data_IF_791707897630
#
_entry.id   IF_791707897630
#
_cell.length_a   1.000
_cell.length_b   1.000
_cell.length_c   1.000
_cell.angle_alpha   90.00
_cell.angle_beta   90.00
_cell.angle_gamma   90.00
#
_symmetry.space_group_name_H-M   'P 1'
#
loop_
_entity.id
_entity.type
_entity.pdbx_description
1 polymer ?
#
# COMPACT_ATOMS: atom_id res chain seq x y z
N UNK A 1 -8.50 3.62 -18.01
CA UNK A 1 -7.43 3.55 -18.56
C UNK A 1 -6.53 3.98 -17.44
N UNK A 2 -5.72 3.17 -16.96
CA UNK A 2 -4.39 3.31 -16.23
C UNK A 2 -3.30 4.13 -17.31
N UNK A 3 -3.37 5.13 -16.31
CA UNK A 3 -1.63 6.11 -16.67
C UNK A 3 -0.42 5.65 -16.11
N UNK A 4 0.77 5.66 -16.07
CA UNK A 4 1.88 5.50 -15.73
C UNK A 4 2.87 6.96 -16.04
N UNK A 5 3.37 7.47 -14.77
CA UNK A 5 4.63 8.47 -15.28
C UNK A 5 5.53 7.73 -14.51
N UNK A 6 6.88 7.99 -15.23
CA UNK A 6 7.96 8.19 -15.26
C UNK A 6 8.90 9.19 -14.52
N UNK A 7 8.82 8.99 -13.25
CA UNK A 7 10.03 10.25 -12.81
C UNK A 7 11.38 9.94 -12.90
N UNK A 8 12.37 10.91 -12.95
CA UNK A 8 13.82 10.43 -12.63
C UNK A 8 13.82 11.02 -10.71
N UNK A 9 13.97 10.28 -9.69
CA UNK A 9 14.03 10.79 -8.26
C UNK A 9 15.51 10.78 -7.64
N UNK A 10 16.20 11.43 -7.86
CA UNK A 10 18.07 11.30 -7.13
C UNK A 10 18.92 9.89 -8.46
N UNK A 11 19.04 8.89 -7.92
CA UNK A 11 19.49 8.11 -8.65
C UNK A 11 18.74 6.94 -8.97
N UNK A 12 17.61 7.36 -8.79
CA UNK A 12 16.39 6.23 -8.76
C UNK A 12 15.24 6.27 -10.06
N UNK A 13 14.18 5.71 -10.50
CA UNK A 13 13.10 6.45 -11.16
C UNK A 13 12.22 5.89 -10.76
N UNK A 14 11.02 6.75 -10.43
CA UNK A 14 9.85 6.05 -9.54
C UNK A 14 8.49 6.20 -10.87
N UNK A 15 7.88 5.15 -11.20
CA UNK A 15 6.69 4.87 -11.91
C UNK A 15 5.36 5.25 -10.88
N UNK A 16 4.53 6.22 -11.12
CA UNK A 16 3.50 6.46 -10.65
C UNK A 16 2.57 5.87 -11.16
N UNK A 17 1.67 5.09 -10.44
CA UNK A 17 0.52 4.49 -11.26
C UNK A 17 -0.64 5.47 -10.80
N UNK A 18 -1.56 6.49 -11.68
CA UNK A 18 -2.68 6.95 -11.78
C UNK A 18 -3.77 6.12 -12.23
N UNK A 19 -4.91 5.59 -11.48
CA UNK A 19 -6.19 4.93 -12.05
C UNK A 19 -6.74 4.36 -10.47
N UNK A 20 -8.20 4.06 -10.68
CA UNK A 20 -8.91 3.29 -9.78
C UNK A 20 -9.15 1.40 -10.41
N UNK A 21 -8.90 0.44 -8.91
CA UNK A 21 -8.77 -0.55 -9.54
C UNK A 21 -9.64 -1.27 -8.94
N UNK A 22 -10.84 -1.79 -9.18
CA UNK A 22 -11.76 -2.72 -8.95
C UNK A 22 -11.92 -4.36 -9.11
N UNK A 23 -12.00 -4.53 -7.55
CA UNK A 23 -12.58 -6.06 -7.40
C UNK A 23 -13.22 -6.40 -6.65
N UNK A 24 -14.17 -7.59 -7.20
CA UNK A 24 -15.74 -7.61 -7.57
C UNK A 24 -15.44 -8.92 -6.70
N UNK A 25 -16.02 -9.44 -5.64
CA UNK A 25 -16.19 -11.03 -4.95
C UNK A 25 -18.14 -11.03 -5.43
N UNK A 26 -17.95 -11.83 -6.03
CA UNK A 26 -19.38 -12.09 -6.53
C UNK A 26 -20.18 -12.84 -5.95
N UNK A 27 -19.27 -13.71 -5.16
CA UNK A 27 -19.86 -14.44 -3.70
C UNK A 27 -20.15 -13.77 -2.70
N UNK A 28 -19.54 -12.92 -2.66
CA UNK A 28 -19.96 -12.05 -1.18
C UNK A 28 -20.76 -10.43 -1.41
N UNK A 29 -21.27 -10.57 -2.91
CA UNK A 29 -21.52 -9.12 -3.44
C UNK A 29 -20.99 -8.35 -2.78
N UNK A 30 -19.77 -8.09 -2.96
CA UNK A 30 -18.71 -6.67 -2.63
C UNK A 30 -18.07 -6.35 -3.59
N UNK A 31 -17.71 -4.81 -3.36
CA UNK A 31 -16.99 -4.61 -4.53
C UNK A 31 -15.91 -3.74 -4.01
N UNK A 32 -14.46 -3.90 -4.35
CA UNK A 32 -13.52 -3.06 -3.67
C UNK A 32 -12.80 -1.99 -4.59
N UNK A 33 -12.77 -1.21 -4.41
CA UNK A 33 -12.04 -0.02 -5.04
C UNK A 33 -10.72 0.45 -4.34
N UNK A 34 -10.06 0.31 -5.17
CA UNK A 34 -8.61 0.82 -4.92
C UNK A 34 -7.38 1.31 -5.55
N UNK A 35 -6.67 2.22 -5.54
CA UNK A 35 -5.87 2.80 -6.05
C UNK A 35 -4.56 1.71 -6.33
N UNK A 36 -3.04 1.99 -6.28
CA UNK A 36 -2.05 1.48 -6.19
C UNK A 36 -0.75 1.98 -5.84
N UNK A 37 0.07 1.44 -5.09
CA UNK A 37 1.23 1.75 -5.04
C UNK A 37 2.85 2.21 -6.16
N UNK A 38 3.17 2.83 -5.95
CA UNK A 38 4.44 3.31 -7.34
C UNK A 38 5.53 2.40 -6.85
N UNK A 39 6.04 2.22 -8.26
CA UNK A 39 7.00 1.26 -8.61
C UNK A 39 8.67 2.48 -7.78
N UNK A 40 9.37 2.27 -7.56
CA UNK A 40 10.48 2.92 -7.18
C UNK A 40 11.83 1.83 -7.67
N UNK A 41 12.60 2.31 -8.89
CA UNK A 41 13.40 1.21 -8.93
C UNK A 41 14.99 2.23 -8.63
N UNK A 42 15.96 1.50 -7.62
CA UNK A 42 17.24 1.96 -7.81
C UNK A 42 18.26 1.23 -8.43
N UNK A 43 19.27 2.39 -9.25
CA UNK A 43 20.33 1.89 -9.62
C UNK A 43 21.36 0.95 -8.84
N UNK A 44 20.99 1.91 -7.92
CA UNK A 44 23.18 2.21 -7.38
C UNK A 44 22.64 1.79 -5.76
N UNK A 45 23.94 1.24 -5.37
CA UNK A 45 25.19 0.27 -5.42
C UNK A 45 24.76 -0.93 -6.20
N UNK A 46 23.67 -1.29 -5.84
CA UNK A 46 22.61 -3.06 -6.29
C UNK A 46 21.43 -2.50 -6.88
N UNK A 47 21.01 -3.10 -7.95
CA UNK A 47 19.19 -2.91 -8.41
C UNK A 47 18.47 -3.35 -7.66
N UNK A 48 17.51 -2.72 -6.75
CA UNK A 48 16.60 -2.96 -6.11
C UNK A 48 15.11 -2.33 -7.02
N UNK A 49 14.27 -2.67 -6.70
CA UNK A 49 13.09 -2.48 -6.89
C UNK A 49 11.93 -2.72 -5.68
N UNK A 50 11.07 -1.67 -5.58
CA UNK A 50 10.44 -1.01 -4.38
C UNK A 50 9.15 -1.02 -4.67
N UNK A 51 7.80 -0.83 -3.44
CA UNK A 51 6.58 -0.41 -3.45
C UNK A 51 6.69 0.79 -2.59
N UNK A 52 6.14 2.11 -2.96
CA UNK A 52 6.11 3.28 -2.44
C UNK A 52 4.76 3.86 -2.27
N UNK A 53 4.67 4.79 -1.30
CA UNK A 53 3.08 5.64 -1.21
C UNK A 53 2.08 4.19 -0.67
N UNK A 54 1.00 5.65 -0.65
CA UNK A 54 -0.24 5.22 0.30
C UNK A 54 -1.35 4.46 -0.83
N UNK A 55 -1.97 3.01 0.16
CA UNK A 55 -3.06 2.57 -0.83
C UNK A 55 -3.94 2.47 0.04
N UNK A 56 -4.93 3.30 0.00
CA UNK A 56 -6.43 2.51 0.01
C UNK A 56 -7.27 1.57 -0.98
N UNK A 57 -7.84 0.81 0.12
CA UNK A 57 -8.81 -0.39 -0.39
C UNK A 57 -10.24 -0.10 0.27
N UNK A 58 -11.35 0.00 -0.15
CA UNK A 58 -12.77 0.14 0.20
C UNK A 58 -13.81 -0.52 -0.21
N UNK A 59 -14.47 -1.17 0.49
CA UNK A 59 -15.42 -1.75 -0.10
C UNK A 59 -16.78 -1.21 0.71
N UNK A 60 -17.70 -0.80 -0.35
CA UNK A 60 -19.37 0.40 0.40
C UNK A 60 -19.88 -0.97 1.05
N UNK A 61 -20.04 -2.05 0.33
CA UNK A 61 -21.05 -2.80 0.75
C UNK A 61 -20.90 -3.64 2.25
N UNK A 62 -19.54 -3.86 2.65
CA UNK A 62 -19.16 -4.26 3.82
C UNK A 62 -18.98 -3.25 5.17
N UNK A 63 -18.91 -2.01 4.63
CA UNK A 63 -17.95 -0.66 5.18
C UNK A 63 -16.54 -0.80 5.74
N UNK A 64 -15.89 -1.92 5.18
CA UNK A 64 -14.85 -2.18 4.78
C UNK A 64 -13.81 -1.48 4.04
N UNK A 65 -12.72 -0.78 5.03
CA UNK A 65 -11.20 -0.17 4.48
C UNK A 65 -9.87 -0.69 4.75
N UNK A 66 -9.25 -0.56 3.84
CA UNK A 66 -7.90 -1.07 4.48
C UNK A 66 -6.69 0.54 3.82
N UNK A 67 -5.73 0.82 5.00
CA UNK A 67 -5.61 1.85 4.43
C UNK A 67 -3.66 1.17 4.76
N UNK A 68 -2.98 1.19 3.77
CA UNK A 68 -1.41 0.55 3.63
C UNK A 68 -0.81 1.77 3.29
N UNK A 69 0.56 1.58 3.35
CA UNK A 69 1.61 2.34 3.33
C UNK A 69 2.78 1.76 2.72
N UNK A 70 3.08 1.98 1.54
CA UNK A 70 4.68 1.18 1.17
C UNK A 70 5.79 2.37 1.37
N UNK A 71 6.58 1.20 1.69
CA UNK A 71 7.77 2.28 1.91
C UNK A 71 7.73 3.38 3.59
N UNK A 72 8.61 2.91 4.70
CA UNK A 72 8.63 3.27 5.62
C UNK A 72 9.44 5.47 5.34
N UNK A 73 9.25 6.21 5.98
CA UNK A 73 9.60 7.21 5.48
C UNK A 73 10.90 7.29 6.49
N UNK A 74 12.00 7.23 5.87
CA UNK A 74 13.21 7.34 6.07
C UNK A 74 13.02 8.99 6.84
N UNK A 75 13.46 9.23 7.97
CA UNK A 75 13.35 11.12 7.94
C UNK A 75 15.01 11.47 8.10
N UNK A 76 16.07 10.70 8.09
CA UNK A 76 16.92 10.57 8.68
C UNK A 76 18.29 9.68 7.65
N UNK A 77 17.80 9.10 6.77
CA UNK A 77 18.69 8.55 5.67
C UNK A 77 19.24 6.83 6.24
N UNK A 78 19.06 6.31 7.65
CA UNK A 78 19.31 5.57 8.18
C UNK A 78 18.02 4.40 8.61
N UNK A 79 17.29 3.83 8.05
CA UNK A 79 16.35 2.72 8.76
C UNK A 79 15.01 2.38 7.96
N UNK A 80 14.75 2.99 6.60
CA UNK A 80 14.05 2.77 6.01
C UNK A 80 13.79 1.23 5.91
N UNK A 81 13.22 0.34 6.52
CA UNK A 81 12.57 -0.87 6.05
C UNK A 81 12.59 -1.22 4.36
N UNK A 82 13.23 -1.64 4.21
CA UNK A 82 13.03 -2.50 3.01
C UNK A 82 12.32 -3.16 2.34
N UNK A 83 11.27 -2.76 1.22
CA UNK A 83 9.69 -3.46 0.94
C UNK A 83 8.80 -3.73 2.04
N UNK A 84 8.72 -2.30 3.12
CA UNK A 84 8.23 -2.78 4.10
C UNK A 84 6.87 -2.48 3.64
N UNK A 85 6.01 -3.16 4.36
CA UNK A 85 4.38 -2.51 4.30
C UNK A 85 3.78 -2.12 5.50
N UNK A 86 3.29 -1.21 6.12
CA UNK A 86 2.17 -1.00 7.36
C UNK A 86 0.87 -0.95 6.90
N UNK A 87 0.00 -1.13 7.88
CA UNK A 87 -1.38 -0.84 7.83
C UNK A 87 -2.17 -1.16 8.61
N UNK A 88 -3.74 -0.81 8.45
CA UNK A 88 -4.98 -1.06 8.89
C UNK A 88 -6.50 -1.30 8.17
N UNK A 89 -6.75 -1.90 8.76
CA UNK A 89 -8.39 -2.33 8.25
C UNK A 89 -8.88 -1.36 9.61
N UNK A 90 -10.32 -0.67 9.04
CA UNK A 90 -11.06 -0.03 9.51
C UNK A 90 -12.77 -0.17 9.20
N UNK A 91 -13.54 0.00 10.34
CA UNK A 91 -14.75 0.17 9.58
C UNK A 91 -14.90 1.87 9.67
N UNK A 92 -15.30 1.61 8.27
CA UNK A 92 -15.42 2.94 7.31
C UNK A 92 -15.99 4.04 8.05
N UNK A 93 -17.36 3.68 8.42
CA UNK A 93 -18.45 4.50 8.96
C UNK A 93 -17.84 5.03 10.44
N UNK A 94 -17.09 4.21 10.91
CA UNK A 94 -16.89 4.69 12.65
C UNK A 94 -15.33 5.18 12.85
N UNK A 95 -14.64 4.99 11.43
CA UNK A 95 -13.25 5.51 11.45
C UNK A 95 -12.37 4.23 12.23
N UNK A 96 -13.28 3.32 12.80
CA UNK A 96 -12.37 2.42 13.75
C UNK A 96 -11.16 1.35 13.69
N UNK A 97 -10.10 1.15 14.33
CA UNK A 97 -9.49 0.21 13.39
C UNK A 97 -9.58 -0.89 14.39
N UNK A 98 -10.00 -1.93 13.32
CA UNK A 98 -10.57 -3.46 13.88
C UNK A 98 -8.76 -4.36 14.02
N UNK A 99 -7.99 -3.98 12.75
CA UNK A 99 -6.89 -4.58 12.75
C UNK A 99 -6.25 -3.67 12.23
N UNK A 100 -4.07 -3.91 12.45
CA UNK A 100 -3.16 -3.77 12.08
C UNK A 100 -2.37 -4.62 10.85
N UNK A 101 -1.79 -4.17 10.19
CA UNK A 101 -0.91 -5.00 9.26
C UNK A 101 0.71 -4.42 9.33
N UNK A 102 1.56 -4.90 9.37
CA UNK A 102 2.84 -4.78 9.20
C UNK A 102 3.58 -5.93 8.86
N UNK A 103 4.21 -5.81 7.91
CA UNK A 103 5.50 -6.63 7.20
C UNK A 103 6.48 -6.18 5.89
N UNK A 104 6.43 -7.60 5.73
CA UNK A 104 7.78 -6.87 3.99
C UNK A 104 6.69 -7.60 2.51
N UNK A 105 6.24 -6.62 1.95
CA UNK A 105 5.16 -6.89 0.82
C UNK A 105 5.83 -8.14 -0.12
N UNK A 106 7.15 -8.58 -0.21
CA UNK A 106 7.28 -9.67 -0.44
C UNK A 106 7.52 -10.71 0.38
N UNK A 107 7.56 -10.92 1.47
CA UNK A 107 7.88 -11.60 2.04
C UNK A 107 6.86 -12.48 2.73
N UNK A 108 5.96 -11.52 3.82
CA UNK A 108 4.95 -12.03 4.92
C UNK A 108 4.35 -10.58 5.36
N UNK A 109 3.09 -10.59 5.75
CA UNK A 109 2.23 -9.25 6.41
C UNK A 109 2.02 -9.97 7.60
N UNK A 110 2.06 -9.90 8.98
CA UNK A 110 1.27 -10.28 9.76
C UNK A 110 0.40 -9.10 10.50
N UNK A 111 -0.88 -9.88 10.61
CA UNK A 111 -2.10 -9.59 11.42
C UNK A 111 -2.29 -9.12 12.70
N UNK A 112 -2.27 -8.01 13.28
CA UNK A 112 -2.73 -8.43 14.80
C UNK A 112 -4.09 -7.56 14.92
N UNK A 113 -4.72 -8.13 16.26
CA UNK A 113 -5.95 -7.20 16.80
C UNK A 113 -5.63 -6.07 17.29
N UNK A 114 -6.92 -4.89 17.12
CA UNK A 114 -6.44 -3.90 17.50
C UNK A 114 -7.06 -3.57 19.10
N UNK A 115 -6.39 -4.36 19.73
CA UNK A 115 -7.26 -4.13 21.12
C UNK A 115 -6.96 -2.77 22.12
N UNK A 116 -8.05 -2.60 22.81
CA UNK A 116 -8.04 -1.20 24.13
C UNK A 116 -8.03 -1.79 24.88
#
# INVERSE_FOLDING_TARGET
MFSFNFGIVGASVEGTMHGTRQMKLLNHGENYVMNAPNVLIRFFPVPKTDFTGNVTIRCEESDLEAELCFGGYSFLGFGGKYRSVKGRIIESSTSKTIYKEEGHWDRYISRTNFTY
#
